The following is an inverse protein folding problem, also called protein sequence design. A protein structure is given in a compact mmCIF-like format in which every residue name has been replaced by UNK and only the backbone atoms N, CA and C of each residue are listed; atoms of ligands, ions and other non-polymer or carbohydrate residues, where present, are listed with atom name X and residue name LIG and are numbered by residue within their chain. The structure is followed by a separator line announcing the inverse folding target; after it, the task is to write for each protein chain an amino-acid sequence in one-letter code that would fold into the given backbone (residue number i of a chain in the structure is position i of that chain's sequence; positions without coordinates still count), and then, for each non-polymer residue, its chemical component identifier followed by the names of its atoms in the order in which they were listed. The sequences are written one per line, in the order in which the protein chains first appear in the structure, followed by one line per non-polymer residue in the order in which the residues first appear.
data_IF_408060964999
#
_entry.id   IF_408060964999
#
_cell.length_a   1.000
_cell.length_b   1.000
_cell.length_c   1.000
_cell.angle_alpha   90.00
_cell.angle_beta   90.00
_cell.angle_gamma   90.00
#
_symmetry.space_group_name_H-M   'P 1'
#
loop_
_entity.id
_entity.type
_entity.pdbx_description
1 polymer ?
#
# COMPACT_ATOMS: atom_id res chain seq x y z
N UNK A 1 -3.51 23.84 2.26
CA UNK A 1 -5.15 23.55 1.84
C UNK A 1 -4.74 23.16 0.79
N UNK A 2 -4.74 22.06 0.65
CA UNK A 2 -5.03 21.82 -1.18
C UNK A 2 -6.27 22.17 -1.59
N UNK A 3 -6.22 21.78 -3.00
CA UNK A 3 -7.07 22.11 -3.80
C UNK A 3 -7.86 20.73 -3.76
N UNK A 4 -9.32 20.96 -3.88
CA UNK A 4 -10.19 19.83 -3.59
C UNK A 4 -9.81 18.49 -5.15
N UNK A 5 -9.32 18.71 -6.37
CA UNK A 5 -9.00 17.94 -7.07
C UNK A 5 -7.80 17.55 -6.21
N UNK A 6 -6.92 17.99 -5.53
CA UNK A 6 -5.76 16.95 -5.47
C UNK A 6 -5.63 16.34 -3.98
N UNK A 7 -7.00 16.90 -3.42
CA UNK A 7 -7.34 15.89 -2.09
C UNK A 7 -7.86 14.69 -2.52
N UNK A 8 -9.45 15.02 -3.47
CA UNK A 8 -9.47 13.70 -4.32
C UNK A 8 -8.67 12.90 -4.83
N UNK A 9 -7.35 13.13 -5.28
CA UNK A 9 -6.06 12.55 -6.53
C UNK A 9 -5.35 12.08 -5.18
N UNK A 10 -5.25 12.21 -4.12
CA UNK A 10 -4.29 11.98 -2.95
C UNK A 10 -5.25 10.99 -2.35
N UNK A 11 -5.90 10.97 -1.97
CA UNK A 11 -6.68 10.17 -1.66
C UNK A 11 -6.91 8.63 -2.12
N UNK A 12 -7.74 9.07 -3.82
CA UNK A 12 -7.69 7.72 -4.49
C UNK A 12 -5.96 7.06 -4.60
N UNK A 13 -5.06 7.70 -4.63
CA UNK A 13 -3.63 7.28 -4.52
C UNK A 13 -3.56 6.64 -3.33
N UNK A 14 -4.12 6.93 -2.02
CA UNK A 14 -3.96 5.77 -0.71
C UNK A 14 -4.61 5.02 -0.89
N UNK A 15 -5.80 5.17 -1.12
CA UNK A 15 -6.67 3.76 -1.28
C UNK A 15 -6.25 2.90 -2.22
N UNK A 16 -4.94 3.14 -3.70
CA UNK A 16 -4.89 2.73 -3.76
C UNK A 16 -3.16 1.46 -3.19
N UNK A 17 -2.87 2.65 -2.74
CA UNK A 17 -1.69 1.57 -2.13
C UNK A 17 -1.81 0.89 -1.35
N UNK A 18 -3.15 1.06 -0.05
CA UNK A 18 -3.68 -0.50 0.59
C UNK A 18 -4.14 -1.26 -0.14
N UNK A 19 -4.81 -0.99 -1.33
CA UNK A 19 -5.03 -1.83 -2.34
C UNK A 19 -4.18 -2.95 -2.75
N UNK A 20 -2.80 -2.31 -3.28
CA UNK A 20 -1.46 -3.19 -3.18
C UNK A 20 -0.82 -3.92 -2.54
N UNK A 21 -0.63 -3.23 -1.40
CA UNK A 21 -0.55 -4.11 0.29
C UNK A 21 -1.24 -5.17 0.12
N UNK A 22 -2.66 -5.24 0.46
CA UNK A 22 -3.39 -6.18 0.29
C UNK A 22 -3.31 -7.22 -0.92
N UNK A 23 -2.75 -6.86 -1.69
CA UNK A 23 -2.72 -7.94 -3.40
C UNK A 23 -1.49 -8.59 -3.06
N UNK A 24 -0.30 -7.75 -2.37
CA UNK A 24 1.04 -8.88 -2.39
C UNK A 24 0.90 -9.63 -0.51
N UNK A 25 0.12 -9.01 0.28
CA UNK A 25 -0.01 -10.10 1.14
C UNK A 25 -0.66 -11.33 0.74
N UNK A 26 -1.95 -10.94 -0.35
CA UNK A 26 -2.59 -12.26 -1.02
C UNK A 26 -1.05 -13.41 -1.94
N UNK A 27 -0.76 -12.66 -2.46
CA UNK A 27 0.47 -12.93 -3.28
C UNK A 27 1.30 -13.96 -2.11
N UNK A 28 1.35 -13.31 -1.32
CA UNK A 28 2.67 -13.83 -0.03
C UNK A 28 1.73 -15.04 0.33
N UNK A 29 0.68 -15.04 1.06
CA UNK A 29 0.14 -16.03 1.27
C UNK A 29 -0.13 -17.61 0.23
N UNK A 30 -0.48 -17.12 -1.04
CA UNK A 30 -1.03 -17.78 -1.95
C UNK A 30 0.73 -18.83 -2.42
N UNK A 31 1.62 -17.88 -2.36
CA UNK A 31 3.57 -18.64 -2.77
C UNK A 31 3.79 -19.52 -1.18
N UNK A 32 3.43 -19.01 0.13
CA UNK A 32 3.64 -19.75 0.99
C UNK A 32 3.05 -21.15 0.99
N UNK A 33 1.73 -21.10 0.88
CA UNK A 33 0.96 -22.40 0.33
C UNK A 33 1.46 -23.26 -0.99
N UNK A 34 2.12 -22.81 -2.33
CA UNK A 34 2.68 -23.06 -3.18
C UNK A 34 4.08 -23.84 -2.66
N UNK A 35 5.04 -23.79 -1.42
CA UNK A 35 5.93 -23.86 -1.43
C UNK A 35 6.98 -23.35 -1.69
N UNK A 36 6.66 -21.99 -2.14
CA UNK A 36 7.82 -20.59 -2.45
C UNK A 36 7.77 -19.40 -1.97
N UNK A 37 8.53 -20.03 -0.42
CA UNK A 37 8.60 -19.41 0.87
C UNK A 37 9.48 -17.98 0.44
N UNK A 38 10.67 -18.36 -0.56
CA UNK A 38 11.63 -17.00 -0.94
C UNK A 38 10.01 -15.74 -1.58
N UNK A 39 9.33 -15.97 -2.33
CA UNK A 39 8.50 -15.38 -3.03
C UNK A 39 7.57 -14.88 -2.01
N UNK A 40 7.33 -15.50 -1.11
CA UNK A 40 6.27 -15.47 0.02
C UNK A 40 6.75 -14.08 1.08
N UNK A 41 8.08 -14.40 1.34
CA UNK A 41 8.71 -13.67 2.09
C UNK A 41 8.87 -12.02 1.18
N UNK A 42 9.66 -12.29 0.07
CA UNK A 42 9.45 -10.94 -0.85
C UNK A 42 8.18 -10.28 -0.95
N UNK A 43 6.98 -11.25 -1.01
CA UNK A 43 5.81 -10.45 -1.56
C UNK A 43 5.58 -9.63 -0.34
N UNK A 44 5.93 -10.40 1.12
CA UNK A 44 5.37 -9.72 2.68
C UNK A 44 6.45 -8.12 2.38
N UNK A 45 7.28 -8.80 2.54
CA UNK A 45 8.49 -7.15 1.87
C UNK A 45 7.38 -6.16 1.26
N UNK A 46 7.09 -6.36 0.30
CA UNK A 46 6.55 -5.58 -0.75
C UNK A 46 5.37 -5.20 -0.19
N UNK A 47 4.37 -5.77 0.54
CA UNK A 47 3.02 -5.62 1.88
C UNK A 47 3.51 -3.93 2.33
N UNK A 48 4.12 -4.36 3.08
CA UNK A 48 4.96 -3.47 4.10
C UNK A 48 5.49 -2.07 3.41
N UNK A 49 6.13 -2.52 2.34
CA UNK A 49 6.62 -1.10 1.39
C UNK A 49 5.41 -0.03 1.00
N UNK A 50 4.19 -1.14 0.70
CA UNK A 50 3.22 -0.33 0.20
C UNK A 50 2.15 0.20 1.30
N UNK A 51 2.20 -0.18 2.45
CA UNK A 51 1.71 0.49 3.99
C UNK A 51 3.00 1.32 4.09
N UNK A 52 3.55 1.81 3.82
CA UNK A 52 4.59 3.08 4.20
C UNK A 52 3.89 3.95 3.06
N UNK A 53 4.20 3.62 1.77
CA UNK A 53 3.85 4.65 1.14
C UNK A 53 2.30 5.11 1.25
N UNK A 54 1.36 4.25 1.67
CA UNK A 54 0.03 4.99 1.95
C UNK A 54 -0.16 5.86 3.19
N UNK A 55 0.79 5.52 4.71
CA UNK A 55 1.01 6.36 5.69
C UNK A 55 1.68 7.32 5.25
N UNK A 56 2.34 7.42 4.33
CA UNK A 56 3.67 8.90 3.62
C UNK A 56 2.43 9.66 2.98
N UNK A 57 1.25 8.83 1.80
CA UNK A 57 0.39 9.96 1.72
C UNK A 57 -0.62 10.61 2.52
N UNK A 58 -1.24 9.59 3.39
CA UNK A 58 -1.95 9.99 4.83
C UNK A 58 -1.55 11.25 5.74
N UNK A 59 -0.19 10.63 6.06
CA UNK A 59 0.88 12.33 6.80
C UNK A 59 0.57 13.54 5.82
N UNK A 60 0.86 12.96 4.40
CA UNK A 60 1.18 14.56 4.05
C UNK A 60 -0.47 15.14 3.79
N UNK A 61 -1.39 14.40 3.91
CA UNK A 61 -3.28 15.06 3.63
C UNK A 61 -3.30 15.87 4.97
N UNK A 62 -2.79 15.12 5.84
CA UNK A 62 -3.20 15.31 7.39
C UNK A 62 -2.25 16.87 7.89
N UNK A 63 -1.25 16.43 7.08
CA UNK A 63 0.04 17.95 7.75
C UNK A 63 -0.78 19.78 6.90
N UNK A 64 -1.61 19.09 5.60
CA UNK A 64 -2.60 20.26 5.38
C UNK A 64 -3.91 21.05 5.97
N UNK A 65 -3.91 20.81 7.32
CA UNK A 65 -5.09 21.14 8.08
C UNK A 65 -5.98 20.85 7.31
#
# INVERSE_FOLDING_TARGET
MLSEKMTDALNNQLNKEIYSAYLYMSMSAYSSYSGLTGFANWFMVQYQEEMAHAMKIYDYIDSQG
#
